data_IF_884057750831
#
_entry.id   IF_884057750831
#
_cell.length_a   1.000
_cell.length_b   1.000
_cell.length_c   1.000
_cell.angle_alpha   90.00
_cell.angle_beta   90.00
_cell.angle_gamma   90.00
#
_symmetry.space_group_name_H-M   'P 1'
#
loop_
_entity.id
_entity.type
_entity.pdbx_description
1 polymer ?
#
# COMPACT_ATOMS: atom_id res chain seq x y z
N UNK A 1 -4.64 -49.85 -39.41
CA UNK A 1 -5.88 -49.38 -40.34
C UNK A 1 -5.72 -47.90 -41.01
N UNK A 2 -4.58 -47.71 -41.91
CA UNK A 2 -4.69 -48.03 -43.15
C UNK A 2 -5.97 -46.63 -43.84
N UNK A 3 -5.73 -45.73 -44.42
CA UNK A 3 -4.87 -45.76 -45.74
C UNK A 3 -4.99 -44.26 -46.25
N UNK A 4 -4.22 -43.82 -46.20
CA UNK A 4 -2.82 -43.58 -48.02
C UNK A 4 -3.97 -43.24 -48.98
N UNK A 5 -4.10 -42.28 -49.41
CA UNK A 5 -3.06 -41.83 -51.02
C UNK A 5 -3.84 -40.87 -52.22
N UNK A 6 -2.78 -40.03 -52.40
CA UNK A 6 -1.85 -40.11 -53.51
C UNK A 6 -2.78 -38.98 -54.28
N UNK A 7 -1.74 -38.48 -55.56
CA UNK A 7 -1.66 -37.80 -56.32
C UNK A 7 -2.67 -37.41 -57.59
N UNK A 8 -2.28 -36.14 -58.12
CA UNK A 8 -1.15 -36.19 -59.43
C UNK A 8 -1.30 -34.73 -60.01
N UNK A 9 -0.06 -34.21 -60.24
CA UNK A 9 0.61 -33.53 -61.15
C UNK A 9 -0.26 -33.34 -62.65
N UNK A 10 0.04 -32.38 -62.97
CA UNK A 10 0.09 -31.98 -64.41
C UNK A 10 0.45 -30.18 -65.36
N UNK A 11 1.46 -30.03 -65.20
CA UNK A 11 1.69 -29.23 -66.71
C UNK A 11 1.71 -29.86 -67.69
N UNK A 12 1.75 -29.36 -68.74
CA UNK A 12 3.00 -28.23 -69.59
C UNK A 12 2.17 -27.16 -70.41
N UNK A 13 3.12 -26.36 -70.48
CA UNK A 13 3.25 -25.74 -71.79
C UNK A 13 2.45 -24.94 -73.20
N UNK A 14 2.71 -23.88 -73.48
CA UNK A 14 3.15 -23.69 -74.95
C UNK A 14 2.77 -22.11 -74.98
N UNK A 15 4.14 -21.32 -75.51
CA UNK A 15 4.26 -20.60 -76.61
C UNK A 15 3.87 -20.53 -77.86
N UNK A 16 3.59 -19.54 -78.43
CA UNK A 16 4.71 -18.53 -79.38
C UNK A 16 4.16 -17.45 -79.68
N UNK A 17 5.36 -16.31 -79.70
CA UNK A 17 5.33 -15.66 -80.42
C UNK A 17 4.48 -14.67 -81.34
N UNK A 18 5.27 -13.28 -81.87
CA UNK A 18 4.84 -12.33 -83.07
C UNK A 18 4.35 -10.85 -82.75
N UNK A 19 5.43 -10.78 -83.07
CA UNK A 19 5.49 -9.19 -84.21
C UNK A 19 5.24 -7.79 -83.73
N UNK A 20 6.47 -7.32 -83.63
CA UNK A 20 7.37 -5.78 -84.39
C UNK A 20 6.10 -4.47 -84.82
N UNK A 21 6.06 -3.60 -84.05
CA UNK A 21 6.52 -2.21 -84.82
C UNK A 21 6.56 -1.21 -84.73
N UNK A 22 7.68 -0.44 -84.48
CA UNK A 22 8.10 1.24 -84.21
C UNK A 22 6.91 1.90 -84.69
N UNK A 23 6.62 2.70 -83.74
CA UNK A 23 6.30 4.17 -84.09
C UNK A 23 6.56 4.94 -82.71
N UNK A 24 8.27 5.64 -83.29
CA UNK A 24 8.21 7.26 -82.37
C UNK A 24 7.32 8.23 -82.98
N UNK A 25 6.80 9.08 -81.41
CA UNK A 25 6.67 10.77 -81.63
C UNK A 25 7.02 10.94 -80.28
N UNK A 26 7.89 12.18 -80.27
CA UNK A 26 8.56 13.20 -79.25
C UNK A 26 7.13 13.96 -79.43
N UNK A 27 7.76 14.40 -77.60
CA UNK A 27 7.31 15.93 -76.98
C UNK A 27 6.26 16.00 -75.83
N UNK A 28 7.43 16.21 -74.77
CA UNK A 28 6.98 17.39 -74.48
C UNK A 28 7.05 16.98 -72.69
N UNK A 29 7.73 17.65 -72.37
CA UNK A 29 8.50 18.03 -70.79
C UNK A 29 7.72 18.91 -70.23
N UNK A 30 6.95 18.24 -69.35
CA UNK A 30 5.73 18.84 -68.50
C UNK A 30 6.52 18.18 -67.24
N UNK A 31 6.74 19.38 -65.97
CA UNK A 31 7.42 18.85 -64.78
C UNK A 31 6.09 18.14 -64.00
N UNK A 32 6.33 16.83 -63.31
CA UNK A 32 5.27 16.12 -63.03
C UNK A 32 5.12 17.08 -61.66
N UNK A 33 4.27 16.81 -60.73
CA UNK A 33 3.89 17.75 -59.39
C UNK A 33 4.45 16.63 -58.49
N UNK A 34 5.37 16.94 -57.47
CA UNK A 34 6.03 16.21 -56.49
C UNK A 34 4.75 15.79 -55.57
N UNK A 35 4.25 14.50 -55.54
CA UNK A 35 4.02 14.51 -54.48
C UNK A 35 4.30 14.15 -53.02
N UNK A 36 3.84 15.28 -52.52
CA UNK A 36 3.81 14.85 -51.15
C UNK A 36 3.97 14.02 -50.63
N UNK A 37 4.89 13.32 -50.28
CA UNK A 37 4.69 11.66 -49.22
C UNK A 37 4.65 12.47 -48.05
N UNK A 38 3.07 11.82 -47.38
CA UNK A 38 2.84 12.42 -45.95
C UNK A 38 3.99 11.77 -45.21
N UNK A 39 5.36 12.57 -44.68
CA UNK A 39 5.78 11.80 -43.93
C UNK A 39 5.41 11.67 -42.61
N UNK A 40 5.01 10.30 -42.30
CA UNK A 40 4.35 9.27 -40.90
C UNK A 40 5.50 9.48 -40.16
N UNK A 41 5.68 10.70 -39.45
CA UNK A 41 6.50 10.53 -38.08
C UNK A 41 6.24 9.19 -37.47
N UNK A 42 7.11 8.08 -37.62
CA UNK A 42 7.16 6.82 -36.50
C UNK A 42 7.45 7.10 -35.25
N UNK A 43 6.76 7.20 -34.33
CA UNK A 43 7.31 7.52 -33.20
C UNK A 43 8.56 7.03 -32.89
N UNK A 44 9.55 7.50 -32.69
CA UNK A 44 10.94 7.51 -32.86
C UNK A 44 11.11 6.33 -31.38
N UNK A 45 11.20 5.29 -31.34
CA UNK A 45 11.54 4.11 -29.87
C UNK A 45 11.76 5.17 -28.55
N UNK A 46 13.30 5.86 -28.85
CA UNK A 46 13.84 6.50 -28.19
C UNK A 46 12.79 7.79 -27.13
N UNK A 47 11.82 8.06 -28.19
CA UNK A 47 10.40 8.71 -27.32
C UNK A 47 9.86 8.03 -27.00
N UNK A 48 9.28 6.90 -27.20
CA UNK A 48 8.35 5.85 -26.67
C UNK A 48 8.89 5.27 -25.32
N UNK A 49 10.68 4.84 -25.11
CA UNK A 49 11.17 4.66 -24.15
C UNK A 49 11.48 5.78 -22.97
N UNK A 50 12.43 6.78 -23.35
CA UNK A 50 12.08 7.69 -22.47
C UNK A 50 10.63 8.70 -21.79
N UNK A 51 9.61 8.27 -22.79
CA UNK A 51 7.92 8.72 -21.90
C UNK A 51 8.16 7.17 -21.19
N UNK A 52 8.12 6.04 -21.49
CA UNK A 52 7.90 5.17 -20.64
C UNK A 52 8.65 5.22 -19.38
N UNK A 53 10.26 5.41 -19.55
CA UNK A 53 11.00 6.07 -18.37
C UNK A 53 10.69 7.19 -17.63
N UNK A 54 9.93 8.16 -17.82
CA UNK A 54 9.90 9.11 -17.20
C UNK A 54 8.21 8.74 -16.33
N UNK A 55 7.52 8.24 -17.16
CA UNK A 55 5.96 7.42 -16.52
C UNK A 55 6.60 6.18 -15.27
N UNK A 56 7.51 5.64 -15.39
CA UNK A 56 8.01 4.59 -14.35
C UNK A 56 8.63 5.14 -13.74
N UNK A 57 9.26 6.56 -13.54
CA UNK A 57 10.16 7.70 -12.37
C UNK A 57 9.05 8.35 -11.88
N UNK A 58 7.69 8.47 -12.38
CA UNK A 58 6.66 9.69 -11.85
C UNK A 58 6.14 8.69 -10.89
N UNK A 59 5.63 7.32 -11.75
CA UNK A 59 5.19 5.88 -10.61
C UNK A 59 5.94 5.99 -8.94
N UNK A 60 7.10 5.68 -9.41
CA UNK A 60 8.08 5.23 -8.19
C UNK A 60 7.86 6.59 -7.04
N UNK A 61 8.24 7.93 -7.91
CA UNK A 61 8.31 8.90 -7.29
C UNK A 61 6.80 9.33 -6.50
N UNK A 62 5.65 9.06 -7.20
CA UNK A 62 4.15 8.94 -6.13
C UNK A 62 3.92 7.75 -5.44
N UNK A 63 4.71 6.51 -5.35
CA UNK A 63 4.50 5.56 -4.48
C UNK A 63 4.86 6.02 -3.41
N UNK A 64 6.30 6.78 -3.55
CA UNK A 64 7.34 7.06 -2.10
C UNK A 64 6.80 8.19 -1.40
N UNK A 65 5.99 8.97 -2.38
CA UNK A 65 5.77 10.10 -1.32
C UNK A 65 4.36 10.55 -1.12
N UNK A 66 3.70 9.54 -1.64
CA UNK A 66 1.91 9.32 -1.78
C UNK A 66 1.20 8.32 -1.07
N UNK A 67 1.06 7.20 -1.68
CA UNK A 67 0.62 5.94 -1.31
C UNK A 67 1.81 5.17 -1.54
N UNK A 68 1.55 3.96 -0.76
CA UNK A 68 2.34 2.60 -1.06
C UNK A 68 1.30 1.21 -0.45
N UNK A 69 1.43 0.31 -1.27
CA UNK A 69 0.42 -1.00 -1.25
C UNK A 69 1.59 -1.72 -0.25
N UNK A 70 0.45 -2.38 0.64
CA UNK A 70 0.79 -3.33 1.89
C UNK A 70 0.13 -4.73 1.23
N UNK A 71 0.70 -5.90 1.65
CA UNK A 71 0.50 -7.15 1.36
C UNK A 71 -0.13 -7.52 3.24
N UNK A 72 -1.29 -7.77 3.72
CA UNK A 72 -1.71 -8.39 5.01
C UNK A 72 -1.52 -9.94 5.07
N UNK A 73 -0.38 -10.22 5.85
CA UNK A 73 -0.05 -11.81 6.01
C UNK A 73 -0.44 -12.19 7.14
N UNK A 74 -1.15 -11.54 8.14
CA UNK A 74 -1.74 -12.59 9.39
C UNK A 74 -3.14 -11.81 9.54
N UNK A 75 -4.04 -12.40 10.05
CA UNK A 75 -5.11 -12.54 10.71
C UNK A 75 -5.50 -11.36 12.05
N UNK A 76 -4.37 -10.67 12.81
CA UNK A 76 -4.44 -9.71 13.65
C UNK A 76 -5.49 -8.71 13.49
N UNK A 77 -5.80 -8.18 12.11
CA UNK A 77 -7.15 -7.67 11.65
C UNK A 77 -8.11 -7.66 11.60
N UNK A 78 -8.32 -9.11 11.27
CA UNK A 78 -9.58 -9.70 10.98
C UNK A 78 -10.70 -9.10 12.07
N UNK A 79 -11.95 -8.89 11.66
CA UNK A 79 -12.69 -8.90 10.16
C UNK A 79 -12.29 -8.18 9.27
N UNK A 80 -11.59 -6.53 9.85
CA UNK A 80 -11.42 -5.62 8.90
C UNK A 80 -10.81 -5.68 7.89
N UNK A 81 -9.23 -6.64 8.31
CA UNK A 81 -8.45 -6.85 6.64
C UNK A 81 -8.13 -8.41 7.14
N UNK A 82 -8.04 -9.07 6.12
CA UNK A 82 -8.20 -10.31 5.91
C UNK A 82 -6.52 -10.76 5.21
N UNK A 83 -6.00 -12.35 6.00
CA UNK A 83 -5.32 -12.69 5.18
C UNK A 83 -4.90 -12.51 3.82
N UNK A 84 -3.93 -11.96 2.61
CA UNK A 84 -3.77 -12.18 1.61
C UNK A 84 -4.28 -10.52 0.94
N UNK A 85 -5.20 -9.54 1.71
CA UNK A 85 -5.47 -8.15 1.41
C UNK A 85 -4.56 -7.88 0.69
N UNK A 86 -4.51 -7.03 0.00
CA UNK A 86 -3.25 -5.79 -0.44
C UNK A 86 -4.13 -4.44 -0.15
N UNK A 87 -3.90 -3.68 0.50
CA UNK A 87 -4.07 -2.63 1.28
C UNK A 87 -3.46 -1.27 0.83
N UNK A 88 -4.05 -0.15 0.25
CA UNK A 88 -3.62 1.00 -0.25
C UNK A 88 -3.20 2.53 1.02
N UNK A 89 -2.00 2.51 1.22
CA UNK A 89 -1.40 3.22 2.79
C UNK A 89 -1.41 4.82 2.12
N UNK A 90 -2.22 5.21 2.87
CA UNK A 90 -1.98 7.19 2.31
C UNK A 90 -0.69 7.15 3.68
N UNK A 91 0.59 7.61 2.83
CA UNK A 91 1.80 8.21 3.28
C UNK A 91 1.23 9.81 3.81
N UNK A 92 0.46 10.22 3.01
CA UNK A 92 -0.01 12.12 3.33
C UNK A 92 -0.71 12.16 4.57
N UNK A 93 -1.75 10.98 4.54
CA UNK A 93 -2.75 11.24 5.95
C UNK A 93 -2.16 11.86 7.06
N UNK A 94 -0.86 12.10 7.72
CA UNK A 94 -0.01 12.61 8.61
C UNK A 94 0.84 13.15 8.25
N UNK A 95 0.67 13.80 7.13
CA UNK A 95 2.40 14.60 6.79
C UNK A 95 1.21 16.37 6.42
N UNK A 96 1.48 17.33 6.67
CA UNK A 96 0.95 18.47 6.95
C UNK A 96 0.00 19.30 7.77
N UNK A 97 0.56 18.36 8.70
CA UNK A 97 -0.31 18.51 10.17
C UNK A 97 -1.15 17.60 10.49
N UNK A 98 -1.55 16.66 9.81
CA UNK A 98 -2.18 15.80 10.20
C UNK A 98 -1.74 14.96 11.24
N UNK A 99 -2.72 14.25 12.49
CA UNK A 99 -2.00 13.59 13.42
C UNK A 99 -2.98 12.15 13.37
N UNK A 100 -2.54 11.14 13.97
CA UNK A 100 -2.83 9.56 14.20
C UNK A 100 -4.10 10.24 14.74
N UNK A 101 -5.56 9.64 14.43
CA UNK A 101 -6.49 9.39 15.54
C UNK A 101 -7.08 8.67 16.12
N UNK A 102 -7.95 8.01 17.04
CA UNK A 102 -8.47 6.93 18.01
C UNK A 102 -9.72 6.82 16.49
N UNK A 103 -9.13 4.91 16.29
CA UNK A 103 -9.96 4.41 15.41
C UNK A 103 -9.31 4.65 14.08
N UNK A 104 -8.11 5.72 13.75
CA UNK A 104 -7.51 5.16 12.76
C UNK A 104 -6.59 3.67 12.51
N UNK A 105 -6.79 2.80 11.14
CA UNK A 105 -5.68 1.80 11.26
C UNK A 105 -4.18 1.99 10.34
N UNK A 106 -3.61 2.02 11.08
CA UNK A 106 -2.13 2.36 10.87
C UNK A 106 -0.86 1.52 10.34
N UNK A 107 -0.45 1.17 9.56
CA UNK A 107 1.09 0.93 9.33
C UNK A 107 2.11 1.67 9.74
N UNK A 108 2.98 1.06 10.60
CA UNK A 108 4.14 1.62 11.34
C UNK A 108 5.33 0.28 11.54
N UNK A 109 6.12 0.81 11.28
CA UNK A 109 7.62 0.86 11.49
C UNK A 109 7.73 0.00 13.38
N UNK A 110 7.50 -1.02 13.25
CA UNK A 110 7.51 -1.88 14.71
C UNK A 110 8.80 -1.65 15.49
N UNK A 111 10.24 -1.23 14.58
CA UNK A 111 11.67 -1.17 15.21
C UNK A 111 11.67 -0.10 16.63
N UNK A 112 12.38 -0.80 17.48
CA UNK A 112 12.33 -0.50 18.84
C UNK A 112 11.09 -0.07 19.99
N UNK A 113 9.66 -0.35 19.04
CA UNK A 113 8.26 -0.84 19.85
C UNK A 113 8.25 -2.11 20.14
N UNK A 114 7.70 -2.90 19.02
CA UNK A 114 7.87 -4.36 18.71
C UNK A 114 8.31 -5.12 18.68
N UNK A 115 9.51 -4.54 17.76
CA UNK A 115 10.75 -5.46 17.39
C UNK A 115 12.54 -4.70 17.96
N UNK A 116 13.09 -5.69 18.33
CA UNK A 116 14.33 -4.67 18.87
C UNK A 116 15.24 -4.19 17.73
N UNK A 117 15.64 -3.14 17.99
CA UNK A 117 16.63 -2.79 17.28
C UNK A 117 17.84 -3.86 16.67
N UNK A 118 17.54 -4.01 15.03
CA UNK A 118 18.99 -5.09 14.64
C UNK A 118 20.07 -4.05 13.78
N UNK A 119 21.29 -3.99 13.97
CA UNK A 119 21.74 -3.29 13.08
C UNK A 119 21.61 -3.55 11.27
N UNK A 120 21.18 -2.67 10.83
CA UNK A 120 20.97 -2.82 9.39
C UNK A 120 21.99 -3.21 8.74
N UNK A 121 21.80 -4.06 7.98
CA UNK A 121 22.31 -4.41 6.67
C UNK A 121 23.07 -3.56 5.51
N UNK A 122 23.27 -3.81 4.64
CA UNK A 122 24.26 -2.96 3.26
C UNK A 122 23.12 -1.79 3.01
N UNK A 123 23.53 -0.95 2.84
CA UNK A 123 22.60 0.04 2.98
C UNK A 123 22.20 0.26 1.40
N UNK A 124 22.99 -0.66 0.22
CA UNK A 124 22.57 -0.83 -1.47
C UNK A 124 21.24 -1.82 -1.09
N UNK A 125 21.48 -2.72 -0.43
CA UNK A 125 20.53 -3.68 -0.52
C UNK A 125 19.01 -3.23 -0.14
N UNK A 126 18.79 -2.81 0.72
CA UNK A 126 18.32 -1.94 1.35
C UNK A 126 17.48 -1.18 0.17
N UNK A 127 18.39 -0.22 -0.01
CA UNK A 127 17.59 0.77 -1.28
C UNK A 127 17.07 -0.07 -2.29
N UNK A 128 17.61 -1.25 -2.88
CA UNK A 128 16.82 -2.05 -3.87
C UNK A 128 15.30 -2.94 -3.33
N UNK A 129 15.50 -3.00 -2.07
CA UNK A 129 14.32 -3.40 -1.26
C UNK A 129 13.09 -2.74 -1.43
N UNK A 130 13.36 -1.39 -0.51
CA UNK A 130 12.54 -0.21 -0.53
C UNK A 130 11.86 -0.26 -1.74
N UNK A 131 13.46 0.30 -3.21
CA UNK A 131 12.30 0.21 -4.31
C UNK A 131 11.05 -0.87 -4.84
N UNK A 132 11.59 -2.39 -4.54
CA UNK A 132 10.90 -3.10 -4.98
C UNK A 132 9.20 -2.85 -4.14
N UNK A 133 9.47 -3.68 -2.56
CA UNK A 133 8.20 -2.84 -1.83
C UNK A 133 7.64 -1.87 -2.25
N UNK A 134 8.32 -0.47 -2.41
CA UNK A 134 7.24 0.58 -3.20
C UNK A 134 6.47 0.01 -4.83
N UNK A 135 6.64 -0.49 -5.11
CA UNK A 135 6.20 -1.59 -6.55
C UNK A 135 5.33 -2.55 -6.20
N UNK A 136 5.42 -2.72 -4.45
CA UNK A 136 4.51 -4.03 -4.41
C UNK A 136 5.01 -5.63 -4.69
N UNK A 137 6.29 -5.52 -5.12
CA UNK A 137 6.97 -6.44 -5.87
C UNK A 137 8.12 -7.24 -4.87
N UNK A 138 7.85 -7.12 -3.77
CA UNK A 138 8.55 -7.13 -2.56
C UNK A 138 7.74 -7.28 -1.57
N UNK A 139 7.82 -8.88 -0.52
CA UNK A 139 7.22 -8.72 0.38
C UNK A 139 7.58 -7.56 1.66
N UNK A 140 6.67 -7.22 2.71
CA UNK A 140 6.57 -6.17 3.60
C UNK A 140 7.93 -6.19 4.31
N UNK A 141 8.79 -5.91 4.59
CA UNK A 141 9.64 -5.67 5.54
C UNK A 141 8.56 -6.30 7.12
N UNK A 142 9.55 -7.16 7.41
CA UNK A 142 9.52 -8.27 8.83
C UNK A 142 9.29 -7.36 10.03
N UNK A 143 9.46 -5.73 10.00
CA UNK A 143 9.19 -5.19 10.58
C UNK A 143 7.95 -3.96 10.50
N UNK A 144 7.39 -4.16 9.81
CA UNK A 144 6.21 -3.31 9.30
C UNK A 144 4.89 -4.08 9.92
N UNK A 145 4.28 -3.15 10.61
CA UNK A 145 2.91 -3.89 11.37
C UNK A 145 1.84 -2.83 10.83
N UNK A 146 0.85 -3.83 10.93
CA UNK A 146 -0.79 -3.12 10.73
C UNK A 146 -1.47 -3.06 11.88
N UNK A 147 -1.95 -2.37 12.48
CA UNK A 147 -2.63 -2.23 13.75
C UNK A 147 -4.30 -1.23 13.65
N UNK A 148 -4.73 -1.24 14.95
CA UNK A 148 -5.78 -0.08 14.63
C UNK A 148 -5.20 0.80 16.26
N UNK A 149 -4.96 2.65 16.25
CA UNK A 149 -4.91 3.12 17.06
C UNK A 149 -6.39 3.24 18.07
N UNK A 150 -6.25 3.12 19.54
CA UNK A 150 -6.93 2.78 20.56
C UNK A 150 -6.65 4.21 21.34
N UNK A 151 -5.31 4.56 21.77
CA UNK A 151 -5.28 5.59 22.32
C UNK A 151 -3.83 6.51 21.60
N UNK A 152 -4.25 7.85 21.60
CA UNK A 152 -3.41 8.64 21.33
C UNK A 152 -2.59 9.27 22.57
N UNK A 153 -1.67 9.86 22.04
CA UNK A 153 -0.97 11.33 23.54
C UNK A 153 -1.54 11.58 24.44
N UNK A 154 -1.15 11.36 25.70
CA UNK A 154 -2.03 11.93 26.67
C UNK A 154 -3.35 11.37 27.00
N UNK A 155 -3.74 10.34 26.16
CA UNK A 155 -5.07 9.37 27.04
C UNK A 155 -4.22 8.08 28.10
N UNK A 156 -5.66 8.27 28.67
CA UNK A 156 -5.83 7.14 29.69
C UNK A 156 -6.44 5.99 29.20
N UNK A 157 -5.84 4.91 28.97
CA UNK A 157 -6.58 3.40 28.51
C UNK A 157 -6.70 2.31 29.25
N UNK A 158 -7.67 2.02 29.69
CA UNK A 158 -7.88 1.25 31.16
C UNK A 158 -8.51 -0.66 30.46
N UNK A 159 -8.26 -1.62 30.32
CA UNK A 159 -9.13 -3.01 30.74
C UNK A 159 -9.24 -3.38 31.87
N UNK A 160 -10.49 -3.68 32.12
CA UNK A 160 -12.14 -3.18 31.34
C UNK A 160 -12.82 -2.79 32.59
N UNK A 161 -13.85 -2.47 31.72
CA UNK A 161 -14.74 -1.94 32.77
C UNK A 161 -15.61 -2.99 33.72
N UNK A 162 -16.65 -2.86 34.50
CA UNK A 162 -17.41 -3.88 35.23
C UNK A 162 -18.27 -4.67 34.14
N UNK A 163 -18.43 -4.11 32.90
CA UNK A 163 -19.11 -4.72 31.89
C UNK A 163 -18.42 -5.41 30.65
N UNK A 164 -17.12 -5.57 31.06
CA UNK A 164 -15.86 -6.08 30.35
C UNK A 164 -15.57 -5.08 28.90
N UNK A 165 -15.64 -3.95 28.84
CA UNK A 165 -15.28 -3.02 27.71
C UNK A 165 -14.22 -2.02 28.06
N UNK A 166 -13.50 -2.18 27.17
CA UNK A 166 -12.57 -0.97 27.24
C UNK A 166 -12.74 0.13 27.77
N UNK A 167 -12.44 1.19 28.06
CA UNK A 167 -12.13 2.21 28.59
C UNK A 167 -11.28 3.44 28.35
N UNK A 168 -11.89 5.02 27.31
CA UNK A 168 -10.83 5.86 27.11
C UNK A 168 -10.92 6.99 27.89
N UNK A 169 -9.84 7.41 28.61
CA UNK A 169 -10.68 8.58 29.44
C UNK A 169 -12.17 8.52 30.02
N UNK A 170 -11.87 7.12 30.61
CA UNK A 170 -12.98 6.97 31.09
C UNK A 170 -14.17 6.34 30.63
N UNK A 171 -14.71 7.10 29.17
CA UNK A 171 -15.47 6.72 28.84
C UNK A 171 -15.37 5.12 28.12
N UNK A 172 -16.54 4.23 28.24
CA UNK A 172 -16.28 3.08 27.45
C UNK A 172 -16.63 3.00 25.80
N UNK A 173 -15.70 2.39 25.66
CA UNK A 173 -15.50 2.17 23.78
C UNK A 173 -16.77 1.11 23.56
N UNK A 174 -17.48 1.32 22.51
CA UNK A 174 -18.45 0.17 21.68
C UNK A 174 -17.49 -0.15 20.70
N UNK A 175 -16.65 -1.67 20.63
CA UNK A 175 -15.86 -1.91 19.81
C UNK A 175 -16.36 -2.97 18.46
N UNK A 176 -17.72 -2.46 17.86
CA UNK A 176 -18.14 -3.09 16.71
C UNK A 176 -17.20 -3.79 15.63
N UNK A 177 -15.94 -3.27 15.71
CA UNK A 177 -14.93 -3.41 14.79
C UNK A 177 -14.16 -4.75 15.29
N UNK A 178 -14.46 -5.27 16.23
CA UNK A 178 -13.37 -6.31 17.20
C UNK A 178 -14.13 -8.04 16.73
N UNK A 179 -13.34 -8.65 16.22
CA UNK A 179 -13.70 -10.07 16.02
C UNK A 179 -14.89 -10.27 17.09
N UNK A 180 -16.09 -11.13 16.28
CA UNK A 180 -17.02 -11.43 17.18
C UNK A 180 -16.66 -12.67 18.18
N UNK A 181 -16.89 -12.91 19.47
CA UNK A 181 -16.61 -13.68 20.52
C UNK A 181 -15.11 -13.50 21.03
N UNK A 182 -14.05 -12.39 20.04
CA UNK A 182 -12.89 -11.64 21.20
C UNK A 182 -13.67 -10.46 22.38
N UNK A 183 -12.63 -11.04 23.31
CA UNK A 183 -12.34 -9.65 24.30
C UNK A 183 -11.69 -8.61 23.74
N UNK A 184 -11.87 -7.23 24.74
CA UNK A 184 -10.98 -6.43 24.71
C UNK A 184 -9.38 -6.82 24.53
N UNK A 185 -9.33 -7.56 26.26
CA UNK A 185 -7.88 -7.69 26.58
C UNK A 185 -8.13 -9.02 27.45
N UNK A 186 -7.26 -10.40 27.22
CA UNK A 186 -7.04 -11.31 28.31
C UNK A 186 -6.33 -10.87 29.90
N UNK A 187 -5.32 -9.48 29.54
CA UNK A 187 -4.84 -9.00 30.66
C UNK A 187 -5.73 -7.99 30.69
N UNK A 188 -5.59 -7.23 32.55
CA UNK A 188 -5.90 -6.01 32.57
C UNK A 188 -4.46 -5.43 32.37
N UNK A 189 -5.22 -4.16 32.13
CA UNK A 189 -4.07 -2.74 31.75
C UNK A 189 -4.55 -1.66 32.16
N UNK A 190 -3.94 -0.51 32.83
CA UNK A 190 -3.94 0.59 33.15
C UNK A 190 -3.05 1.52 32.84
N UNK A 191 -2.89 2.43 31.47
CA UNK A 191 -1.70 2.95 30.70
C UNK A 191 -2.23 4.38 30.63
N UNK A 192 -1.41 4.98 30.52
CA UNK A 192 -1.09 6.40 30.02
C UNK A 192 -0.68 6.29 28.43
N UNK A 193 -0.60 7.06 27.79
CA UNK A 193 -0.31 6.96 26.42
C UNK A 193 0.68 8.66 26.57
N UNK A 194 2.40 8.22 26.34
CA UNK A 194 2.80 9.43 26.38
C UNK A 194 2.36 10.32 25.10
N UNK A 195 3.07 11.44 25.27
CA UNK A 195 2.86 12.73 23.90
C UNK A 195 4.05 11.97 22.90
N UNK A 196 3.67 11.90 21.74
CA UNK A 196 4.02 11.69 20.61
C UNK A 196 4.18 10.13 20.34
N UNK A 197 3.18 9.14 21.37
CA UNK A 197 2.98 7.72 21.21
C UNK A 197 1.78 7.39 20.99
N UNK A 198 1.15 6.26 20.51
CA UNK A 198 0.08 5.80 20.47
C UNK A 198 0.02 4.15 20.88
N UNK A 199 -0.87 3.96 21.51
CA UNK A 199 -1.76 2.63 22.08
C UNK A 199 -2.46 2.39 20.38
N UNK A 200 -1.93 1.02 20.24
CA UNK A 200 -2.46 0.23 19.32
C UNK A 200 -3.14 -1.43 19.71
N UNK A 201 -4.20 -1.87 18.56
CA UNK A 201 -4.09 -3.11 19.21
C UNK A 201 -5.13 -3.74 17.81
N UNK A 202 -4.82 -5.11 17.58
CA UNK A 202 -5.50 -5.57 16.44
C UNK A 202 -7.19 -5.75 16.47
N UNK A 203 -7.49 -5.72 15.68
CA UNK A 203 -8.94 -6.15 14.93
C UNK A 203 -9.46 -7.68 16.12
N UNK A 204 -8.57 -7.99 15.48
CA UNK A 204 -8.65 -10.09 16.02
C UNK A 204 -7.94 -9.82 17.51
N UNK A 205 -8.72 -9.55 18.73
CA UNK A 205 -8.02 -9.31 20.20
C UNK A 205 -7.07 -10.63 20.77
N UNK A 206 -7.52 -11.83 20.03
CA UNK A 206 -7.25 -12.86 20.44
C UNK A 206 -5.89 -13.35 19.77
N UNK A 207 -5.52 -13.17 18.57
CA UNK A 207 -4.41 -13.54 17.59
C UNK A 207 -3.91 -12.43 17.28
N UNK A 208 -3.92 -10.97 17.74
CA UNK A 208 -2.89 -10.19 17.53
C UNK A 208 -1.75 -9.80 18.67
N UNK A 209 -0.06 -9.95 18.08
CA UNK A 209 0.66 -9.50 19.06
C UNK A 209 0.47 -7.95 19.13
N UNK A 210 0.37 -7.21 19.44
CA UNK A 210 0.20 -5.61 19.67
C UNK A 210 0.64 -4.72 21.50
N UNK A 211 0.42 -3.81 21.10
CA UNK A 211 0.86 -2.81 22.67
C UNK A 211 0.49 -3.73 24.11
N UNK A 212 -0.68 -4.62 23.68
CA UNK A 212 -0.53 -4.84 25.34
C UNK A 212 0.46 -6.19 25.53
N UNK A 213 1.08 -7.46 24.55
CA UNK A 213 2.09 -8.14 24.52
C UNK A 213 3.23 -7.52 25.18
N UNK A 214 3.50 -6.19 24.24
CA UNK A 214 4.69 -5.18 24.40
C UNK A 214 4.87 -4.60 25.17
N UNK A 215 4.45 -4.64 26.02
CA UNK A 215 4.07 -3.33 27.45
C UNK A 215 5.79 -3.69 27.96
N UNK A 216 6.41 -4.88 28.30
CA UNK A 216 7.82 -5.35 29.07
C UNK A 216 8.86 -5.16 28.05
N UNK A 217 8.67 -4.65 26.78
CA UNK A 217 9.43 -4.06 25.75
C UNK A 217 9.85 -2.88 25.94
N UNK A 218 11.22 -2.59 25.27
CA UNK A 218 12.04 -0.90 25.06
C UNK A 218 10.38 -0.03 24.43
N UNK A 219 10.15 0.84 25.11
CA UNK A 219 9.24 1.50 24.85
C UNK A 219 7.34 1.27 25.88
N UNK A 220 7.63 0.20 25.76
CA UNK A 220 6.31 -0.04 27.07
C UNK A 220 5.26 -0.92 25.88
N UNK A 221 5.55 -1.11 24.99
CA UNK A 221 4.92 -1.13 23.49
C UNK A 221 4.22 -0.31 23.08
N UNK A 222 4.35 0.99 22.99
CA UNK A 222 3.68 2.06 22.56
C UNK A 222 4.80 2.78 21.19
N UNK A 223 3.57 3.28 20.12
CA UNK A 223 4.37 3.17 18.94
C UNK A 223 4.36 4.73 18.82
N UNK A 224 6.07 5.08 18.50
CA UNK A 224 6.21 6.29 18.48
C UNK A 224 5.35 7.21 16.92
N UNK A 225 4.64 8.31 16.99
CA UNK A 225 4.41 8.74 15.70
C UNK A 225 4.83 8.77 14.50
N UNK A 226 6.36 9.41 14.57
CA UNK A 226 7.17 9.34 13.64
C UNK A 226 7.98 7.73 13.14
N UNK A 227 7.40 7.05 13.42
CA UNK A 227 6.83 5.83 12.93
C UNK A 227 6.12 4.61 12.13
N UNK A 228 5.23 6.02 12.28
CA UNK A 228 3.73 5.75 11.60
C UNK A 228 3.94 6.09 9.88
N UNK A 229 3.92 5.11 8.78
CA UNK A 229 4.33 5.00 7.59
C UNK A 229 3.16 6.00 7.38
N UNK A 230 2.16 5.42 7.32
CA UNK A 230 0.19 6.15 6.65
C UNK A 230 -0.40 5.61 7.44
N UNK A 231 -1.82 5.64 6.79
CA UNK A 231 -3.17 5.60 6.85
C UNK A 231 -3.61 4.64 6.17
N UNK A 232 -3.90 3.38 6.71
CA UNK A 232 -4.86 2.17 6.00
C UNK A 232 -6.44 2.68 5.35
N UNK A 233 -6.75 3.08 3.60
CA UNK A 233 -7.49 4.06 3.73
C UNK A 233 -8.31 3.04 2.72
N UNK A 234 -7.90 1.94 2.04
CA UNK A 234 -8.20 1.21 0.73
C UNK A 234 -7.68 -0.22 0.36
N UNK A 235 -8.53 -1.09 0.84
CA UNK A 235 -8.66 -2.65 0.19
C UNK A 235 -8.23 -2.90 -0.88
N UNK A 236 -7.35 -2.98 -1.85
CA UNK A 236 -7.13 -2.97 -3.10
C UNK A 236 -7.12 -4.38 -4.17
N UNK A 237 -6.80 -4.50 -3.23
CA UNK A 237 -6.78 -6.56 -3.77
C UNK A 237 -7.48 -7.95 -2.37
N UNK A 238 -8.40 -8.46 -2.90
CA UNK A 238 -8.67 -9.11 -4.13
C UNK A 238 -10.53 -8.11 -4.43
N UNK A 239 -10.24 -7.91 -5.92
CA UNK A 239 -11.27 -7.27 -6.30
C UNK A 239 -12.78 -7.80 -5.51
N UNK A 240 -12.88 -8.83 -5.54
CA UNK A 240 -14.38 -8.70 -4.47
C UNK A 240 -14.18 -8.13 -3.13
N UNK A 241 -13.47 -7.48 -2.64
CA UNK A 241 -13.13 -6.97 -1.38
C UNK A 241 -13.22 -5.66 -1.59
N UNK A 242 -12.63 -5.04 -2.35
CA UNK A 242 -12.21 -3.11 -2.97
C UNK A 242 -13.67 -2.73 -2.39
N UNK A 243 -12.78 -1.92 -1.34
CA UNK A 243 -13.74 -0.97 -0.41
C UNK A 243 -12.39 -0.12 0.16
N UNK A 244 -12.82 0.99 0.66
CA UNK A 244 -12.58 1.79 1.99
C UNK A 244 -12.36 0.98 3.12
N UNK A 245 -11.22 0.76 3.87
CA UNK A 245 -11.02 0.35 5.20
C UNK A 245 -12.00 0.64 5.68
N UNK A 246 -12.94 0.04 6.34
CA UNK A 246 -14.17 0.52 7.41
C UNK A 246 -13.44 1.87 8.76
N UNK A 247 -13.82 3.09 8.37
CA UNK A 247 -13.86 4.08 9.75
C UNK A 247 -14.41 3.53 11.01
N UNK A 248 -14.34 3.73 11.78
CA UNK A 248 -14.68 3.51 13.30
C UNK A 248 -15.59 4.92 13.83
N UNK A 249 -16.54 4.61 14.79
CA UNK A 249 -17.23 6.26 15.26
C UNK A 249 -16.87 5.90 16.68
N UNK A 250 -16.60 4.60 16.92
CA UNK A 250 -16.14 3.90 18.68
C UNK A 250 -15.79 4.62 19.28
N UNK A 251 -14.83 5.46 19.08
CA UNK A 251 -14.50 6.96 19.99
C UNK A 251 -14.47 8.15 20.01
N UNK A 252 -16.08 8.17 18.88
CA UNK A 252 -16.27 9.52 19.13
C UNK A 252 -17.18 10.05 20.50
N UNK A 253 -17.34 9.33 21.50
CA UNK A 253 -17.73 9.98 22.51
C UNK A 253 -16.78 10.07 23.41
N UNK A 254 -15.03 9.85 23.37
CA UNK A 254 -14.22 10.05 24.14
C UNK A 254 -13.80 11.38 24.12
N UNK A 255 -13.61 12.26 25.05
CA UNK A 255 -13.58 12.95 24.96
C UNK A 255 -11.93 13.52 24.58
N UNK A 256 -11.31 14.53 23.90
CA UNK A 256 -9.66 14.95 23.63
C UNK A 256 -8.98 14.76 24.89
N UNK A 257 -7.78 14.05 24.16
CA UNK A 257 -6.58 13.70 25.47
C UNK A 257 -6.68 14.86 26.39
N UNK A 258 -6.58 15.07 27.91
CA UNK A 258 -5.95 16.00 28.75
C UNK A 258 -4.81 16.99 27.60
N UNK A 259 -5.00 17.89 27.56
CA UNK A 259 -4.07 18.52 27.09
C UNK A 259 -2.81 18.37 28.16
N UNK A 260 -1.45 17.72 28.23
CA UNK A 260 -0.08 17.59 28.80
C UNK A 260 0.09 18.72 29.86
N UNK A 261 -0.33 18.72 30.91
CA UNK A 261 -0.01 19.64 32.07
C UNK A 261 1.33 19.81 32.29
N UNK A 262 2.15 20.64 31.30
CA UNK A 262 3.51 21.00 31.69
C UNK A 262 3.53 20.70 33.43
N UNK A 263 4.04 20.13 34.16
CA UNK A 263 4.17 19.90 35.37
C UNK A 263 4.96 21.07 35.81
N UNK A 264 4.68 22.15 36.71
CA UNK A 264 5.30 23.13 36.57
C UNK A 264 5.88 22.48 38.18
N UNK A 265 7.20 22.39 37.69
CA UNK A 265 8.03 22.29 39.31
C UNK A 265 7.52 22.80 40.27
N UNK A 266 7.37 22.44 41.46
CA UNK A 266 7.22 23.62 42.68
C UNK A 266 8.48 22.74 43.20
N UNK A 267 9.89 23.50 43.07
CA UNK A 267 11.11 23.82 43.98
C UNK A 267 10.58 24.63 45.12
N UNK A 268 10.17 23.74 46.28
CA UNK A 268 10.10 24.01 47.57
C UNK A 268 10.67 23.33 48.30
#
# INVERSE_FOLDING_TARGET
MDTEAQHTERDPSSDPEGGSRSARVSGDDGPAPDEASPGGTAPSWRRTAFVGGACVAFLMLLSHFVVQPFLIPSGSMEPTLQVGDRIIVNKLAYRFGGEPARGDVVVFDGTGSFVREQPRGNPVTGLLHDGAAALGLAEPDETDFVKRVVGIGGDRVICCDKDGRLTVNGVPVEEWYVMAGDRPSSVPFDIVVPQDRLWVMGDHRSQSSDSRDHLGSPGGGMVPVDRVVGRADWIAWPFGRWSTVPATDAFGPVPAAPAGGHGAGAHG
#
